data_IF_071626914714
#
_entry.id   IF_071626914714
#
_cell.length_a   1.000
_cell.length_b   1.000
_cell.length_c   1.000
_cell.angle_alpha   90.00
_cell.angle_beta   90.00
_cell.angle_gamma   90.00
#
_symmetry.space_group_name_H-M   'P 1'
#
loop_
_entity.id
_entity.type
_entity.pdbx_description
1 polymer ?
#
# COMPACT_ATOMS: atom_id res chain seq x y z
N UNK A 1 13.70 -2.91 3.93
CA UNK A 1 14.63 -4.28 4.48
C UNK A 1 13.82 -5.68 4.13
N UNK A 2 12.59 -5.90 4.54
CA UNK A 2 11.71 -7.22 4.13
C UNK A 2 12.06 -7.69 2.48
N UNK A 3 11.83 -6.60 1.19
CA UNK A 3 11.79 -6.82 0.29
C UNK A 3 13.62 -7.11 -0.07
N UNK A 4 14.32 -6.74 -0.01
CA UNK A 4 15.77 -7.48 0.15
C UNK A 4 15.94 -8.41 0.81
N UNK A 5 15.16 -9.06 1.55
CA UNK A 5 15.78 -10.40 2.24
C UNK A 5 14.83 -11.23 0.93
N UNK A 6 13.79 -11.15 0.48
CA UNK A 6 13.28 -11.90 -0.57
C UNK A 6 14.34 -12.12 -1.94
N UNK A 7 14.74 -10.26 -2.44
CA UNK A 7 15.13 -10.80 -3.50
C UNK A 7 16.36 -11.12 -3.55
N UNK A 8 17.19 -11.03 -2.22
CA UNK A 8 18.33 -11.80 -2.05
C UNK A 8 18.62 -13.28 -1.53
N UNK A 9 17.29 -13.99 -1.48
CA UNK A 9 17.02 -15.16 -0.45
C UNK A 9 17.84 -16.51 -0.87
N UNK A 10 18.45 -16.47 -2.31
CA UNK A 10 19.66 -17.13 -2.62
C UNK A 10 20.58 -17.44 -2.08
N UNK A 11 21.43 -16.34 -2.00
CA UNK A 11 22.24 -16.03 -1.58
C UNK A 11 22.23 -15.75 0.05
N UNK A 12 21.42 -15.62 0.46
CA UNK A 12 21.23 -15.39 2.07
C UNK A 12 21.06 -17.26 3.15
N UNK A 13 20.50 -17.90 1.90
CA UNK A 13 20.31 -19.10 2.47
C UNK A 13 21.55 -19.85 1.82
N UNK A 14 22.29 -19.35 0.78
CA UNK A 14 24.02 -20.13 1.00
C UNK A 14 24.48 -19.79 2.14
N UNK A 15 24.95 -18.24 2.50
CA UNK A 15 26.05 -18.23 3.66
C UNK A 15 25.00 -18.63 4.27
N UNK A 16 24.14 -18.69 5.12
CA UNK A 16 23.38 -19.51 6.30
C UNK A 16 24.16 -20.71 6.46
N UNK A 17 24.04 -21.48 4.84
CA UNK A 17 24.48 -23.42 5.18
C UNK A 17 25.64 -23.07 5.15
N UNK A 18 26.42 -22.30 5.08
CA UNK A 18 28.01 -21.90 5.19
C UNK A 18 28.04 -22.22 6.37
N UNK A 19 27.49 -20.94 7.12
CA UNK A 19 27.77 -20.82 8.73
C UNK A 19 27.28 -21.94 9.34
N UNK A 20 26.93 -22.97 8.95
CA UNK A 20 25.93 -24.32 9.49
C UNK A 20 24.99 -23.31 10.32
N UNK A 21 24.24 -22.58 10.43
CA UNK A 21 23.03 -22.15 10.88
C UNK A 21 21.57 -22.48 10.29
N UNK A 22 21.48 -23.91 9.91
CA UNK A 22 20.07 -24.14 9.78
C UNK A 22 18.64 -24.06 10.46
N UNK A 23 19.06 -23.44 11.67
CA UNK A 23 18.24 -23.31 12.98
C UNK A 23 17.78 -21.38 11.90
N UNK A 24 18.29 -21.04 11.61
CA UNK A 24 17.72 -19.48 10.76
C UNK A 24 17.08 -19.77 9.12
N UNK A 25 17.36 -21.01 9.04
CA UNK A 25 16.53 -21.01 7.28
C UNK A 25 15.33 -20.80 7.16
N UNK A 26 14.95 -19.69 6.71
CA UNK A 26 13.32 -19.25 6.59
C UNK A 26 12.77 -20.61 5.64
N UNK A 27 11.03 -20.98 6.63
CA UNK A 27 10.58 -21.85 5.90
C UNK A 27 9.74 -21.19 4.72
N UNK A 28 9.29 -21.77 4.38
CA UNK A 28 8.40 -21.74 2.72
C UNK A 28 7.05 -20.54 3.30
N UNK A 29 6.22 -21.28 4.48
CA UNK A 29 5.48 -20.42 5.41
C UNK A 29 5.79 -18.91 5.35
N UNK A 30 6.94 -18.63 6.03
CA UNK A 30 7.60 -17.55 6.20
C UNK A 30 7.97 -16.48 5.11
N UNK A 31 8.55 -17.35 4.45
CA UNK A 31 8.60 -16.77 2.76
C UNK A 31 7.29 -16.08 2.17
N UNK A 32 6.02 -16.94 2.04
CA UNK A 32 4.75 -16.55 2.14
C UNK A 32 4.65 -15.85 2.37
N UNK A 33 4.20 -15.36 4.02
CA UNK A 33 4.14 -14.38 4.71
C UNK A 33 4.42 -13.15 4.11
N UNK A 34 5.99 -12.87 4.25
CA UNK A 34 6.86 -11.68 3.51
C UNK A 34 6.75 -11.52 2.46
N UNK A 35 6.93 -12.54 0.94
CA UNK A 35 6.21 -11.91 0.08
C UNK A 35 4.28 -11.29 0.39
N UNK A 36 3.62 -11.64 1.02
CA UNK A 36 2.26 -11.30 1.13
C UNK A 36 2.17 -10.03 1.49
N UNK A 37 3.22 -9.15 2.93
CA UNK A 37 3.81 -8.31 3.22
C UNK A 37 4.09 -7.46 2.09
N UNK A 38 4.98 -7.75 1.54
CA UNK A 38 5.75 -7.17 0.45
C UNK A 38 4.76 -6.35 -0.85
N UNK A 39 3.88 -7.45 -1.23
CA UNK A 39 2.72 -7.36 -2.04
C UNK A 39 1.49 -5.91 -1.45
N UNK A 40 1.56 -6.47 -0.01
CA UNK A 40 0.54 -5.43 -0.10
C UNK A 40 0.54 -3.58 0.22
N UNK A 41 2.26 -3.70 0.92
CA UNK A 41 2.83 -2.67 0.91
C UNK A 41 3.40 -1.53 -0.40
N UNK A 42 3.33 -2.51 -1.36
CA UNK A 42 3.79 -2.16 -2.82
C UNK A 42 3.37 -0.97 -3.27
N UNK A 43 1.93 -0.59 -3.28
CA UNK A 43 0.94 0.49 -3.68
C UNK A 43 1.51 1.63 -2.98
N UNK A 44 1.45 1.38 -1.37
CA UNK A 44 1.50 2.91 -0.97
C UNK A 44 3.60 3.30 -0.79
N UNK A 45 4.85 2.41 -1.53
CA UNK A 45 5.37 2.84 -1.44
C UNK A 45 5.00 3.23 -2.81
N UNK A 46 5.22 3.00 -3.80
CA UNK A 46 4.91 3.37 -4.96
C UNK A 46 4.35 4.82 -4.69
N UNK A 47 3.16 5.38 -4.22
CA UNK A 47 2.23 6.52 -4.23
C UNK A 47 3.70 7.42 -3.42
N UNK A 48 4.05 6.99 -2.12
CA UNK A 48 5.18 7.52 -1.36
C UNK A 48 6.19 8.38 -2.48
N UNK A 49 6.82 7.09 -3.38
CA UNK A 49 7.59 7.76 -4.37
C UNK A 49 6.85 8.36 -4.99
N UNK A 50 5.93 8.21 -5.66
CA UNK A 50 5.42 9.20 -6.86
C UNK A 50 5.07 10.63 -5.94
N UNK A 51 5.16 10.75 -4.68
CA UNK A 51 4.55 12.34 -4.16
C UNK A 51 6.06 12.86 -3.96
N UNK A 52 7.25 11.91 -3.43
CA UNK A 52 8.66 12.16 -3.39
C UNK A 52 9.13 13.12 -4.43
N UNK A 53 9.04 12.43 -5.68
CA UNK A 53 9.53 12.71 -7.01
C UNK A 53 8.83 14.20 -7.37
N UNK A 54 7.72 14.70 -7.05
CA UNK A 54 7.26 16.36 -7.41
C UNK A 54 8.05 16.90 -6.18
N UNK A 55 8.35 18.29 -6.38
CA UNK A 55 8.93 19.35 -5.04
C UNK A 55 7.74 19.99 -4.65
N UNK A 56 6.66 19.90 -5.11
CA UNK A 56 5.71 20.30 -4.32
C UNK A 56 4.20 19.29 -4.68
N UNK A 57 4.21 18.10 -3.87
CA UNK A 57 3.23 17.42 -3.86
C UNK A 57 1.75 18.02 -4.07
N UNK A 58 0.85 18.08 -5.43
CA UNK A 58 -0.11 18.37 -6.19
C UNK A 58 -1.61 18.08 -5.02
N UNK A 59 -1.85 18.84 -3.94
CA UNK A 59 -2.83 18.63 -3.13
C UNK A 59 -3.89 17.89 -3.69
N UNK A 60 -4.45 18.07 -4.86
CA UNK A 60 -5.40 17.54 -5.75
C UNK A 60 -5.39 16.19 -5.84
N UNK A 61 -4.43 15.77 -6.23
CA UNK A 61 -3.64 14.26 -6.70
C UNK A 61 -4.35 13.44 -4.97
N UNK A 62 -4.29 13.75 -4.39
CA UNK A 62 -4.41 13.08 -2.66
C UNK A 62 -5.65 12.75 -2.90
N UNK A 63 -6.23 13.01 -3.49
CA UNK A 63 -7.96 13.12 -3.29
C UNK A 63 -8.21 11.96 -3.81
N UNK A 64 -8.06 11.43 -5.18
CA UNK A 64 -7.90 10.39 -6.12
C UNK A 64 -7.14 9.09 -5.47
N UNK A 65 -6.17 9.52 -4.91
CA UNK A 65 -5.24 8.21 -4.21
C UNK A 65 -5.66 7.84 -3.51
N UNK A 66 -6.34 8.67 -2.06
CA UNK A 66 -7.08 8.02 -0.76
C UNK A 66 -8.41 7.37 -1.55
N UNK A 67 -8.89 7.83 -2.34
CA UNK A 67 -10.43 7.17 -3.22
C UNK A 67 -9.87 5.76 -3.25
N UNK A 68 -8.63 5.04 -4.73
CA UNK A 68 -8.30 4.10 -4.70
C UNK A 68 -7.75 3.49 -3.33
N UNK A 69 -7.16 4.21 -2.54
CA UNK A 69 -6.57 3.01 -1.32
C UNK A 69 -7.89 2.52 0.04
N UNK A 70 -8.97 3.70 0.05
CA UNK A 70 -9.96 3.39 0.69
C UNK A 70 -10.96 2.10 0.29
N UNK A 71 -10.92 2.33 -1.17
CA UNK A 71 -12.20 2.06 -1.83
C UNK A 71 -11.99 0.72 -2.60
N UNK A 72 -10.91 0.68 -2.90
CA UNK A 72 -10.04 -0.76 -3.71
C UNK A 72 -8.96 -1.67 -2.92
N UNK A 73 -7.88 -1.10 -2.70
CA UNK A 73 -6.75 -1.45 -2.83
C UNK A 73 -6.54 -1.96 -1.20
N UNK A 74 -7.22 -1.30 -0.28
CA UNK A 74 -7.43 -1.98 1.47
C UNK A 74 -8.73 -2.65 1.34
N UNK A 75 -9.83 -2.95 -0.17
CA UNK A 75 -11.11 -3.63 0.02
C UNK A 75 -10.78 -5.54 0.08
N UNK A 76 -11.24 -6.18 1.34
CA UNK A 76 -10.57 -7.11 0.96
C UNK A 76 -11.28 -8.30 -0.04
N UNK A 77 -10.77 -9.31 -0.23
CA UNK A 77 -11.60 -9.88 -1.43
C UNK A 77 -11.40 -11.21 -0.79
N UNK A 78 -12.95 -12.04 -1.57
CA UNK A 78 -12.77 -13.69 -1.24
C UNK A 78 -11.29 -14.46 -1.48
N UNK A 79 -10.39 -13.96 -2.48
CA UNK A 79 -9.18 -14.76 -2.63
C UNK A 79 -8.35 -14.07 -1.68
N UNK A 80 -8.36 -13.39 -0.38
CA UNK A 80 -7.60 -12.83 0.35
C UNK A 80 -7.14 -14.13 1.36
N UNK A 81 -5.83 -14.44 1.45
CA UNK A 81 -5.26 -14.69 2.71
C UNK A 81 -5.83 -14.53 4.26
N UNK A 82 -5.89 -14.56 5.02
CA UNK A 82 -5.87 -14.23 6.21
C UNK A 82 -5.52 -13.28 6.77
N UNK A 83 -4.09 -13.66 6.78
CA UNK A 83 -2.89 -12.13 6.77
C UNK A 83 -3.31 -11.01 5.84
N UNK A 84 -3.43 -10.83 5.02
CA UNK A 84 -3.47 -9.70 4.06
C UNK A 84 -4.95 -9.12 4.51
N UNK A 85 -6.12 -10.16 4.58
CA UNK A 85 -7.51 -9.55 5.28
C UNK A 85 -6.96 -8.78 5.92
N UNK A 86 -6.84 -9.23 7.41
CA UNK A 86 -6.44 -8.11 9.05
C UNK A 86 -5.55 -7.65 8.24
N UNK A 87 -4.53 -7.44 7.78
CA UNK A 87 -3.14 -6.50 6.85
C UNK A 87 -4.46 -5.06 6.37
N UNK A 88 -5.62 -5.35 5.62
CA UNK A 88 -5.90 -4.63 4.77
C UNK A 88 -6.99 -4.11 5.53
N UNK A 89 -7.55 -4.42 6.81
CA UNK A 89 -8.27 -3.89 7.37
C UNK A 89 -8.04 -2.98 8.55
N UNK A 90 -6.57 -3.38 9.58
CA UNK A 90 -5.81 -2.46 9.95
C UNK A 90 -5.44 -1.62 9.38
N UNK A 91 -5.15 -1.14 7.91
CA UNK A 91 -4.43 -0.21 7.41
C UNK A 91 -5.39 0.67 6.85
N UNK A 92 -6.78 -0.10 6.70
CA UNK A 92 -8.07 0.61 6.19
C UNK A 92 -8.85 1.36 7.50
N UNK A 93 -8.86 0.88 8.43
CA UNK A 93 -8.77 1.21 9.71
C UNK A 93 -8.04 2.61 10.06
N UNK A 94 -6.43 2.42 10.37
CA UNK A 94 -5.89 3.85 10.47
C UNK A 94 -5.84 4.60 9.66
N UNK A 95 -6.26 4.29 8.34
CA UNK A 95 -6.03 5.55 7.30
C UNK A 95 -7.42 6.40 7.00
N UNK A 96 -8.52 5.78 7.71
CA UNK A 96 -10.10 6.41 7.55
C UNK A 96 -9.67 7.25 8.87
N UNK A 97 -8.86 6.95 9.55
CA UNK A 97 -9.22 8.00 11.20
C UNK A 97 -8.26 8.60 10.76
N UNK A 98 -7.56 8.98 9.89
CA UNK A 98 -6.44 9.97 9.70
C UNK A 98 -7.12 11.12 8.66
N UNK A 99 -7.95 10.41 7.94
CA UNK A 99 -8.63 11.87 6.93
C UNK A 99 -9.85 11.50 7.26
N UNK A 100 -10.53 12.62 8.55
CA UNK A 100 -11.75 12.97 8.76
C UNK A 100 -12.59 13.55 7.73
N UNK A 101 -14.14 13.74 7.34
CA UNK A 101 -14.89 13.71 6.26
C UNK A 101 -14.50 15.44 5.78
N UNK A 102 -13.96 16.31 6.85
CA UNK A 102 -13.87 18.00 6.63
C UNK A 102 -12.64 17.79 5.86
N UNK A 103 -11.27 16.89 6.09
CA UNK A 103 -10.48 17.03 4.95
C UNK A 103 -11.02 16.51 3.95
N UNK A 104 -11.39 15.40 4.04
CA UNK A 104 -12.15 14.88 2.75
C UNK A 104 -12.88 15.30 1.66
N UNK A 105 -13.37 16.49 2.45
CA UNK A 105 -14.35 17.52 1.67
C UNK A 105 -13.34 18.96 1.18
N UNK A 106 -12.11 19.36 2.03
CA UNK A 106 -11.52 20.18 1.24
C UNK A 106 -10.51 19.19 0.48
N UNK A 107 -9.77 18.05 0.25
CA UNK A 107 -9.27 17.27 -0.94
C UNK A 107 -10.18 17.45 -2.04
N UNK A 108 -11.22 17.14 -2.04
CA UNK A 108 -12.51 16.86 -2.99
C UNK A 108 -12.59 17.92 -3.64
N UNK A 109 -12.78 19.23 -3.06
CA UNK A 109 -12.80 21.03 -3.84
C UNK A 109 -11.45 20.85 -4.17
N UNK A 110 -10.02 21.05 -3.85
CA UNK A 110 -8.69 20.77 -4.37
C UNK A 110 -8.73 20.11 -5.75
N UNK A 111 -9.19 18.63 -5.35
CA UNK A 111 -9.08 17.55 -6.79
C UNK A 111 -10.72 18.32 -7.99
N UNK A 112 -11.34 18.94 -7.57
CA UNK A 112 -12.61 19.50 -8.19
C UNK A 112 -12.10 20.71 -9.39
N UNK A 113 -10.98 21.97 -8.55
CA UNK A 113 -10.34 22.62 -9.33
C UNK A 113 -9.72 22.09 -10.15
N UNK A 114 -8.64 20.86 -9.97
CA UNK A 114 -7.76 20.62 -10.88
C UNK A 114 -8.26 19.79 -12.33
N UNK A 115 -8.33 21.02 -13.23
CA UNK A 115 -8.83 20.04 -14.17
C UNK A 115 -8.50 18.38 -14.97
N UNK A 116 -7.56 18.09 -14.72
CA UNK A 116 -6.56 16.85 -15.09
C UNK A 116 -7.61 15.77 -14.62
N UNK A 117 -8.36 15.86 -13.17
CA UNK A 117 -9.04 15.07 -12.86
C UNK A 117 -10.77 14.95 -12.83
N UNK A 118 -10.90 15.83 -13.80
CA UNK A 118 -12.27 16.06 -13.90
C UNK A 118 -13.28 14.98 -14.34
N UNK A 119 -12.29 13.97 -15.31
CA UNK A 119 -13.13 12.54 -15.41
C UNK A 119 -13.13 11.43 -15.19
N UNK A 120 -12.48 11.82 -13.80
CA UNK A 120 -12.42 10.78 -12.57
C UNK A 120 -13.97 10.58 -11.74
N UNK A 121 -13.93 9.05 -11.60
CA UNK A 121 -15.64 8.56 -10.74
C UNK A 121 -15.45 9.35 -9.21
N UNK A 122 -14.67 9.26 -8.82
CA UNK A 122 -14.49 9.65 -7.14
C UNK A 122 -15.32 11.31 -7.30
N UNK A 123 -15.07 12.32 -8.29
CA UNK A 123 -16.04 13.53 -8.39
C UNK A 123 -17.18 13.27 -9.02
N UNK A 124 -17.59 12.33 -9.80
CA UNK A 124 -18.81 12.36 -10.45
C UNK A 124 -20.31 11.83 -9.43
N UNK A 125 -19.42 10.99 -8.00
CA UNK A 125 -20.47 10.52 -6.85
C UNK A 125 -21.20 11.49 -6.33
N UNK A 126 -21.41 12.52 -6.88
CA UNK A 126 -22.41 13.26 -5.86
C UNK A 126 -23.50 13.33 -6.65
N UNK A 127 -24.52 12.46 -6.06
CA UNK A 127 -25.78 12.65 -6.19
C UNK A 127 -26.70 11.94 -5.30
#
# INVERSE_FOLDING_TARGET
>A
MICQVIDRQQPLCAALLELKKSDLMPSDTELSTMETYVDIMKPLVAITEAMRAEEWVTISTLRPILHKLLNSHLVGTASDTQLRLKMKSEMLADLSTRYPDDLLLLLSKAAFFDSRLKALPFLTLSQ
#
